data_IF_589933174644
#
_entry.id   IF_589933174644
#
_cell.length_a   1.000
_cell.length_b   1.000
_cell.length_c   1.000
_cell.angle_alpha   90.00
_cell.angle_beta   90.00
_cell.angle_gamma   90.00
#
_symmetry.space_group_name_H-M   'P 1'
#
loop_
_entity.id
_entity.type
_entity.pdbx_description
1 polymer ?
#
# COMPACT_ATOMS: atom_id res chain seq x y z
N UNK A 1 -20.22 16.36 -22.40
CA UNK A 1 -20.21 17.57 -22.97
C UNK A 1 -18.14 16.50 -23.15
N UNK A 2 -17.84 16.98 -24.75
CA UNK A 2 -16.51 16.14 -25.16
C UNK A 2 -14.91 16.20 -24.31
N UNK A 3 -15.23 17.98 -24.12
CA UNK A 3 -13.86 18.34 -23.21
C UNK A 3 -13.80 17.73 -22.04
N UNK A 4 -14.60 16.65 -21.15
CA UNK A 4 -15.01 16.59 -19.89
C UNK A 4 -13.98 15.27 -19.91
N UNK A 5 -13.79 14.56 -21.63
CA UNK A 5 -13.25 12.75 -21.27
C UNK A 5 -11.98 13.09 -20.65
N UNK A 6 -11.06 13.93 -21.67
CA UNK A 6 -9.65 14.01 -21.02
C UNK A 6 -9.85 14.15 -18.71
N UNK A 7 -10.58 14.98 -18.43
CA UNK A 7 -10.37 15.21 -17.18
C UNK A 7 -10.92 14.11 -16.73
N UNK A 8 -11.85 13.00 -16.87
CA UNK A 8 -12.46 11.61 -16.59
C UNK A 8 -10.98 11.12 -16.25
N UNK A 9 -9.90 11.00 -17.05
CA UNK A 9 -9.17 9.71 -17.39
C UNK A 9 -8.02 10.70 -16.42
N UNK A 10 -7.96 11.74 -16.01
CA UNK A 10 -6.90 12.69 -15.46
C UNK A 10 -7.12 11.62 -14.23
N UNK A 11 -8.61 12.25 -13.71
CA UNK A 11 -9.61 11.60 -12.59
C UNK A 11 -9.18 10.75 -11.95
N UNK A 12 -9.39 9.44 -13.10
CA UNK A 12 -8.95 8.38 -12.91
C UNK A 12 -7.73 7.67 -12.33
N UNK A 13 -6.67 8.47 -13.28
CA UNK A 13 -5.38 8.23 -12.76
C UNK A 13 -5.00 8.54 -11.79
N UNK A 14 -5.00 9.71 -11.50
CA UNK A 14 -4.99 10.45 -10.49
C UNK A 14 -5.22 9.47 -8.88
N UNK A 15 -6.47 9.39 -8.89
CA UNK A 15 -6.98 8.85 -8.17
C UNK A 15 -6.79 7.30 -7.70
N UNK A 16 -6.21 6.57 -8.81
CA UNK A 16 -5.68 5.41 -8.61
C UNK A 16 -4.06 5.12 -8.69
N UNK A 17 -3.21 5.98 -8.62
CA UNK A 17 -2.40 6.54 -8.19
C UNK A 17 -1.89 6.81 -6.77
N UNK A 18 -3.03 8.18 -6.14
CA UNK A 18 -3.45 8.03 -4.79
C UNK A 18 -3.25 6.60 -4.35
N UNK A 19 -4.44 5.97 -4.59
CA UNK A 19 -4.65 4.60 -3.85
C UNK A 19 -3.83 3.70 -3.44
N UNK A 20 -2.96 3.74 -4.81
CA UNK A 20 -2.09 2.67 -4.64
C UNK A 20 -0.83 3.32 -3.88
N UNK A 21 -0.58 4.04 -3.86
CA UNK A 21 0.67 5.14 -2.79
C UNK A 21 0.17 4.99 -1.55
N UNK A 22 -0.93 5.14 -1.02
CA UNK A 22 -1.42 4.99 0.29
C UNK A 22 -1.72 3.37 0.57
N UNK A 23 -1.93 2.57 -0.01
CA UNK A 23 -1.81 0.89 -0.07
C UNK A 23 -0.34 0.82 0.56
N UNK A 24 0.82 1.16 -0.95
CA UNK A 24 1.97 0.94 -0.28
C UNK A 24 2.67 1.62 0.96
N UNK A 25 2.21 2.54 1.46
CA UNK A 25 2.89 3.42 2.42
C UNK A 25 2.29 2.77 4.00
N UNK A 26 0.50 2.11 3.82
CA UNK A 26 0.34 1.44 4.90
C UNK A 26 0.85 -0.26 5.17
N UNK A 27 1.02 -0.70 3.99
CA UNK A 27 1.97 -2.29 3.62
C UNK A 27 3.31 -2.51 4.35
N UNK A 28 3.82 -0.82 4.20
CA UNK A 28 5.74 -0.85 4.34
C UNK A 28 5.32 -0.56 5.74
N UNK A 29 4.47 0.51 6.01
CA UNK A 29 5.12 1.02 7.36
C UNK A 29 4.22 0.39 8.43
N UNK A 30 2.92 -0.03 8.25
CA UNK A 30 2.21 -0.62 9.52
C UNK A 30 1.82 -2.44 9.24
N UNK A 31 1.80 -2.61 7.96
CA UNK A 31 1.31 -4.26 7.88
C UNK A 31 2.70 -5.19 8.02
N UNK A 32 3.83 -4.55 7.00
CA UNK A 32 5.03 -5.35 7.42
C UNK A 32 5.56 -4.99 8.34
N UNK A 33 6.35 -4.33 9.18
CA UNK A 33 6.54 -4.21 9.95
C UNK A 33 6.13 -5.08 11.64
N UNK A 34 4.39 -5.47 11.49
CA UNK A 34 4.02 -6.04 12.58
C UNK A 34 4.29 -7.67 12.15
N UNK A 35 3.87 -7.95 10.91
CA UNK A 35 4.21 -9.18 10.25
C UNK A 35 6.11 -9.52 10.82
N UNK A 36 6.80 -8.54 10.38
CA UNK A 36 8.40 -9.07 10.75
C UNK A 36 8.73 -9.11 11.82
N UNK A 37 8.08 -8.79 13.04
CA UNK A 37 8.32 -8.72 14.15
C UNK A 37 7.68 -10.16 14.94
N UNK A 38 6.56 -10.35 14.74
CA UNK A 38 6.00 -11.83 14.50
C UNK A 38 6.88 -12.64 14.35
N UNK A 39 7.41 -12.68 12.95
CA UNK A 39 8.13 -13.93 12.43
C UNK A 39 9.54 -13.73 13.17
N UNK A 40 10.24 -12.70 13.47
CA UNK A 40 11.47 -12.81 14.43
C UNK A 40 11.37 -13.08 15.67
N UNK A 41 9.94 -12.92 16.44
CA UNK A 41 9.76 -13.67 17.89
C UNK A 41 9.68 -14.84 17.28
N UNK A 42 9.00 -15.34 16.76
CA UNK A 42 8.88 -16.71 16.45
C UNK A 42 10.04 -17.44 15.50
N UNK A 43 11.02 -16.96 15.13
CA UNK A 43 12.40 -17.02 14.91
C UNK A 43 13.26 -17.53 15.75
N UNK A 44 13.08 -16.46 16.78
CA UNK A 44 14.30 -16.70 18.28
C UNK A 44 13.51 -18.03 19.17
N UNK A 45 12.22 -17.73 19.41
CA UNK A 45 11.24 -19.00 20.04
C UNK A 45 11.35 -20.68 19.42
N UNK A 46 11.76 -20.50 18.31
CA UNK A 46 12.09 -21.93 17.96
C UNK A 46 13.33 -22.33 17.69
N UNK A 47 14.07 -21.53 17.83
CA UNK A 47 15.55 -21.39 17.59
C UNK A 47 16.07 -21.81 19.11
N UNK A 48 15.59 -21.42 20.00
CA UNK A 48 15.94 -21.77 21.61
C UNK A 48 15.35 -22.65 22.29
#
# INVERSE_FOLDING_TARGET
MPQLVPFYWMNLLTTGIAAVSILLYLSATIILPNVLRLLVARAIIVRV
#
